data_IF_585295369545
#
_entry.id   IF_585295369545
#
_cell.length_a   1.000
_cell.length_b   1.000
_cell.length_c   1.000
_cell.angle_alpha   90.00
_cell.angle_beta   90.00
_cell.angle_gamma   90.00
#
_symmetry.space_group_name_H-M   'P 1'
#
loop_
_entity.id
_entity.type
_entity.pdbx_description
1 polymer ?
#
# COMPACT_ATOMS: atom_id res chain seq x y z
N UNK A 1 -16.09 13.71 0.01
CA UNK A 1 -17.66 12.70 0.85
C UNK A 1 -17.64 11.97 1.94
N UNK A 2 -17.34 12.71 3.08
CA UNK A 2 -16.96 11.87 4.90
C UNK A 2 -18.18 10.71 4.41
N UNK A 3 -17.33 9.18 4.75
CA UNK A 3 -18.07 7.94 5.32
C UNK A 3 -18.75 7.73 6.43
N UNK A 4 -20.01 7.96 6.02
CA UNK A 4 -20.64 7.86 7.46
C UNK A 4 -20.34 6.39 8.52
N UNK A 5 -20.17 6.67 9.57
CA UNK A 5 -19.70 5.96 10.56
C UNK A 5 -21.14 5.20 11.17
N UNK A 6 -21.36 3.85 11.42
CA UNK A 6 -22.27 3.02 11.91
C UNK A 6 -21.49 2.38 13.58
N UNK A 7 -21.76 3.41 14.02
CA UNK A 7 -21.59 2.68 15.78
C UNK A 7 -22.99 2.14 16.36
N UNK A 8 -23.06 1.06 16.14
CA UNK A 8 -24.74 0.57 16.98
C UNK A 8 -23.95 -0.21 18.33
N UNK A 9 -23.75 0.61 19.53
CA UNK A 9 -23.41 0.31 20.86
C UNK A 9 -24.78 -0.84 20.96
N UNK A 10 -24.39 -2.36 21.41
CA UNK A 10 -25.06 -2.90 22.20
C UNK A 10 -24.75 -3.38 23.11
N UNK A 11 -24.91 -3.13 24.60
CA UNK A 11 -24.97 -3.62 25.61
C UNK A 11 -25.75 -4.84 26.11
N UNK A 12 -25.59 -5.95 26.22
CA UNK A 12 -26.04 -6.66 27.18
C UNK A 12 -24.99 -7.97 27.71
N UNK A 13 -24.98 -8.46 28.62
CA UNK A 13 -24.22 -8.89 29.87
C UNK A 13 -24.08 -10.73 29.84
N UNK A 14 -23.22 -11.72 30.63
CA UNK A 14 -22.16 -13.12 30.56
C UNK A 14 -23.50 -13.58 30.78
N UNK A 15 -22.94 -14.96 30.15
CA UNK A 15 -22.39 -16.24 30.96
C UNK A 15 -21.68 -17.25 30.02
N UNK A 16 -20.96 -17.83 31.14
CA UNK A 16 -19.96 -18.98 30.85
C UNK A 16 -20.51 -20.36 30.59
N UNK A 17 -20.06 -21.12 29.51
CA UNK A 17 -18.97 -22.49 29.64
C UNK A 17 -19.27 -23.47 28.71
N UNK A 18 -18.38 -23.83 28.06
CA UNK A 18 -17.51 -25.09 27.50
C UNK A 18 -18.22 -26.16 26.46
N UNK A 19 -16.82 -26.67 26.04
CA UNK A 19 -17.15 -27.94 25.68
C UNK A 19 -17.70 -28.56 24.00
N UNK A 20 -16.71 -28.46 23.38
CA UNK A 20 -16.04 -30.09 22.90
C UNK A 20 -16.85 -30.53 21.21
N UNK A 21 -16.11 -31.05 20.19
CA UNK A 21 -15.85 -31.99 19.46
C UNK A 21 -16.58 -31.37 17.63
N UNK A 22 -15.66 -31.14 16.55
CA UNK A 22 -15.82 -32.13 15.42
C UNK A 22 -16.74 -31.66 14.75
N UNK A 23 -15.73 -31.46 13.38
CA UNK A 23 -15.81 -31.56 11.92
C UNK A 23 -14.63 -31.15 11.07
N UNK A 24 -13.73 -31.71 10.82
CA UNK A 24 -14.05 -32.70 9.21
C UNK A 24 -13.69 -31.40 8.52
N UNK A 25 -12.46 -32.05 6.99
CA UNK A 25 -12.28 -30.87 6.50
C UNK A 25 -12.79 -30.56 5.00
N UNK A 26 -13.31 -29.65 5.10
CA UNK A 26 -14.16 -29.27 4.07
C UNK A 26 -13.42 -28.46 2.76
N UNK A 27 -14.36 -29.34 1.79
CA UNK A 27 -13.29 -29.43 0.33
C UNK A 27 -12.95 -28.03 -0.04
N UNK A 28 -11.84 -27.65 -0.14
CA UNK A 28 -11.14 -26.68 -1.13
C UNK A 28 -11.63 -26.47 -2.78
N UNK A 29 -13.29 -25.60 -2.97
CA UNK A 29 -13.04 -25.46 -3.86
C UNK A 29 -12.02 -23.79 -4.98
N UNK A 30 -10.99 -24.35 -5.30
CA UNK A 30 -10.36 -23.94 -6.08
C UNK A 30 -10.86 -23.27 -6.98
N UNK A 31 -10.85 -21.87 -7.44
CA UNK A 31 -11.24 -21.42 -8.47
C UNK A 31 -10.21 -21.49 -9.56
N UNK A 32 -10.09 -21.62 -10.85
CA UNK A 32 -9.53 -22.08 -11.78
C UNK A 32 -8.89 -21.12 -12.19
N UNK A 33 -7.13 -21.51 -12.08
CA UNK A 33 -6.43 -20.38 -12.42
C UNK A 33 -6.57 -19.89 -13.73
N UNK A 34 -6.96 -19.12 -13.90
CA UNK A 34 -6.78 -18.12 -15.86
C UNK A 34 -6.22 -17.16 -15.71
N UNK A 35 -4.88 -16.85 -15.85
CA UNK A 35 -3.64 -16.30 -16.44
C UNK A 35 -4.18 -14.71 -15.53
N UNK A 36 -3.17 -14.12 -15.06
CA UNK A 36 -2.39 -12.71 -14.58
C UNK A 36 -3.24 -11.59 -14.77
N UNK A 37 -5.10 -11.85 -14.93
CA UNK A 37 -5.87 -10.91 -15.22
C UNK A 37 -5.94 -9.75 -14.06
N UNK A 38 -5.72 -8.78 -14.28
CA UNK A 38 -5.36 -7.71 -13.12
C UNK A 38 -7.37 -7.53 -12.80
N UNK A 39 -7.52 -6.71 -11.50
CA UNK A 39 -8.89 -5.72 -11.49
C UNK A 39 -8.71 -4.69 -11.39
N UNK A 40 -9.67 -4.09 -11.75
CA UNK A 40 -9.95 -2.28 -11.28
C UNK A 40 -11.48 -2.40 -10.77
N UNK A 41 -11.28 -1.27 -10.39
CA UNK A 41 -12.82 -0.95 -9.63
C UNK A 41 -13.13 0.17 -10.32
N UNK A 42 -14.74 0.53 -10.16
CA UNK A 42 -14.83 2.21 -10.38
C UNK A 42 -16.60 2.62 -9.57
N UNK A 43 -16.58 3.65 -9.39
CA UNK A 43 -17.95 4.08 -8.92
C UNK A 43 -19.01 4.43 -9.32
N UNK A 44 -20.15 3.91 -9.25
CA UNK A 44 -21.22 4.86 -10.27
C UNK A 44 -21.99 4.87 -9.24
N UNK A 45 -23.33 5.63 -9.54
CA UNK A 45 -24.55 5.60 -8.54
C UNK A 45 -25.48 4.91 -8.26
N UNK A 46 -25.84 4.48 -6.98
CA UNK A 46 -26.29 3.64 -6.68
C UNK A 46 -26.99 2.94 -7.20
N UNK A 47 -28.23 3.73 -8.18
CA UNK A 47 -29.53 3.12 -8.86
C UNK A 47 -29.21 2.86 -10.24
N UNK A 48 -27.69 2.75 -10.75
CA UNK A 48 -27.18 2.97 -11.88
C UNK A 48 -26.36 1.11 -11.96
N UNK A 49 -26.11 1.00 -10.47
CA UNK A 49 -25.42 -0.41 -10.42
C UNK A 49 -25.64 -1.20 -11.04
N UNK A 50 -26.84 -2.29 -11.28
CA UNK A 50 -27.24 -3.23 -11.62
C UNK A 50 -27.19 -2.91 -13.13
N UNK A 51 -27.60 -1.76 -13.73
CA UNK A 51 -27.24 -1.64 -15.45
C UNK A 51 -25.86 -1.45 -15.84
N UNK A 52 -25.03 -0.91 -15.35
CA UNK A 52 -23.74 -0.93 -15.37
C UNK A 52 -23.10 -2.33 -15.21
N UNK A 53 -23.33 -3.25 -14.11
CA UNK A 53 -23.14 -4.18 -13.57
C UNK A 53 -23.18 -5.49 -14.84
N UNK A 54 -24.49 -5.30 -14.99
CA UNK A 54 -25.11 -6.43 -16.27
C UNK A 54 -24.58 -6.17 -17.77
N UNK A 55 -24.31 -4.68 -17.81
CA UNK A 55 -24.04 -4.06 -19.16
C UNK A 55 -21.92 -4.67 -19.30
N UNK A 56 -21.20 -4.41 -18.12
CA UNK A 56 -19.79 -5.15 -18.00
C UNK A 56 -19.45 -6.75 -17.62
N UNK A 57 -21.00 -7.24 -17.31
CA UNK A 57 -20.96 -8.67 -17.41
C UNK A 57 -20.96 -9.64 -17.98
N UNK A 58 -21.18 -8.56 -19.50
CA UNK A 58 -21.43 -9.11 -21.32
C UNK A 58 -20.07 -9.36 -21.57
N UNK A 59 -18.44 -8.72 -21.21
CA UNK A 59 -17.34 -9.05 -21.42
C UNK A 59 -16.12 -9.45 -20.51
N UNK A 60 -16.85 -8.61 -19.38
CA UNK A 60 -15.73 -8.79 -18.02
C UNK A 60 -16.35 -9.55 -17.18
N UNK A 61 -16.01 -10.35 -16.24
CA UNK A 61 -15.77 -10.84 -14.80
C UNK A 61 -16.25 -9.73 -13.94
N UNK A 62 -17.41 -9.27 -13.20
CA UNK A 62 -17.23 -8.60 -12.16
C UNK A 62 -18.16 -9.04 -11.31
N UNK A 63 -16.97 -8.49 -9.57
CA UNK A 63 -17.57 -8.65 -8.87
C UNK A 63 -18.00 -7.44 -7.59
N UNK A 64 -19.42 -7.59 -6.99
CA UNK A 64 -19.64 -6.73 -6.25
C UNK A 64 -19.92 -7.02 -4.36
N UNK A 65 -19.06 -6.35 -3.56
CA UNK A 65 -18.71 -6.94 -2.15
C UNK A 65 -19.97 -6.80 -1.40
N UNK A 66 -20.40 -7.66 -0.42
CA UNK A 66 -21.70 -7.16 -0.13
C UNK A 66 -21.45 -8.06 1.41
N UNK A 67 -22.02 -7.03 1.99
CA UNK A 67 -22.63 -7.13 3.82
C UNK A 67 -23.68 -7.62 3.90
N UNK A 68 -24.09 -8.59 5.14
CA UNK A 68 -25.23 -9.29 5.56
C UNK A 68 -25.73 -7.71 6.94
N UNK A 69 -26.63 -7.50 6.84
CA UNK A 69 -27.04 -6.30 7.56
C UNK A 69 -28.67 -7.18 8.61
N UNK A 70 -28.46 -7.15 9.70
CA UNK A 70 -29.63 -7.54 10.65
C UNK A 70 -30.90 -6.65 11.18
N UNK A 71 -31.55 -5.86 10.26
CA UNK A 71 -32.64 -5.39 10.72
C UNK A 71 -33.73 -6.05 11.42
N UNK A 72 -33.79 -5.12 12.23
CA UNK A 72 -35.47 -5.62 13.47
C UNK A 72 -36.21 -4.84 12.82
N UNK A 73 -37.57 -5.72 12.19
CA UNK A 73 -38.72 -5.57 11.55
C UNK A 73 -39.56 -6.01 12.59
N UNK A 74 -40.58 -5.74 13.15
CA UNK A 74 -41.87 -6.08 13.95
C UNK A 74 -41.56 -7.61 14.57
N UNK A 75 -40.43 -7.05 15.71
CA UNK A 75 -40.12 -8.04 16.68
C UNK A 75 -39.28 -9.33 15.69
N UNK A 76 -38.85 -9.26 14.56
CA UNK A 76 -38.49 -10.34 14.03
C UNK A 76 -37.04 -9.89 13.51
N UNK A 77 -36.02 -9.93 13.50
CA UNK A 77 -34.63 -10.10 13.21
C UNK A 77 -34.52 -10.78 11.74
N UNK A 78 -34.57 -9.39 10.26
CA UNK A 78 -34.23 -10.29 9.36
C UNK A 78 -32.55 -10.24 8.59
N UNK A 79 -32.82 -10.61 8.07
CA UNK A 79 -30.86 -10.86 7.51
C UNK A 79 -31.13 -10.06 5.81
N UNK A 80 -30.63 -9.13 5.30
CA UNK A 80 -30.70 -8.63 4.35
C UNK A 80 -29.48 -8.31 3.88
N UNK A 81 -29.14 -8.89 2.72
CA UNK A 81 -27.60 -8.24 2.54
C UNK A 81 -27.94 -6.93 1.22
N UNK A 82 -27.04 -6.53 1.60
CA UNK A 82 -26.48 -4.83 1.04
C UNK A 82 -25.46 -4.89 0.38
N UNK A 83 -25.01 -3.93 -0.95
CA UNK A 83 -23.34 -3.41 -1.03
C UNK A 83 -22.61 -3.08 -0.10
N UNK A 84 -21.41 -3.47 0.67
CA UNK A 84 -21.22 -3.14 1.93
C UNK A 84 -20.67 -0.89 1.19
N UNK A 85 -20.15 -1.16 0.10
CA UNK A 85 -19.79 -0.11 -0.47
C UNK A 85 -20.93 0.11 -1.78
N UNK A 86 -21.66 1.69 -1.34
CA UNK A 86 -22.76 2.09 -2.76
C UNK A 86 -22.11 2.56 -3.65
N UNK A 87 -22.38 1.66 -4.76
CA UNK A 87 -21.70 1.69 -6.21
C UNK A 87 -20.29 1.49 -6.36
N UNK A 88 -20.01 0.25 -5.61
CA UNK A 88 -18.60 0.04 -6.24
C UNK A 88 -18.55 -1.60 -6.28
N UNK A 89 -18.24 -1.31 -8.00
CA UNK A 89 -17.86 -2.38 -8.82
C UNK A 89 -16.74 -2.60 -9.02
N UNK A 90 -16.23 -4.25 -9.07
CA UNK A 90 -14.76 -4.71 -9.58
C UNK A 90 -15.09 -5.39 -10.66
N UNK A 91 -14.27 -5.33 -11.76
CA UNK A 91 -14.23 -5.74 -12.90
C UNK A 91 -12.49 -6.19 -13.31
N UNK A 92 -12.51 -7.20 -13.82
CA UNK A 92 -11.51 -7.79 -14.43
C UNK A 92 -10.68 -8.01 -15.84
N UNK A 93 -9.91 -7.80 -15.94
CA UNK A 93 -9.54 -7.19 -17.08
C UNK A 93 -8.06 -6.44 -17.53
N UNK A 94 -7.90 -5.86 -18.58
CA UNK A 94 -7.07 -4.60 -18.55
C UNK A 94 -7.46 -3.51 -18.44
N UNK A 95 -7.07 -2.51 -17.94
CA UNK A 95 -7.42 -1.00 -17.59
C UNK A 95 -7.79 -0.58 -18.88
N UNK A 96 -7.19 -0.47 -20.29
CA UNK A 96 -7.50 0.30 -20.99
C UNK A 96 -8.46 -0.24 -21.88
N UNK A 97 -8.33 -1.27 -21.79
CA UNK A 97 -9.65 -2.33 -22.58
C UNK A 97 -11.09 -1.95 -22.16
N UNK A 98 -11.20 -1.91 -20.70
CA UNK A 98 -11.95 -2.02 -20.05
C UNK A 98 -12.34 0.07 -20.00
N UNK A 99 -11.88 0.63 -19.98
CA UNK A 99 -12.23 1.97 -20.23
C UNK A 99 -12.47 2.49 -21.81
N UNK A 100 -12.11 2.03 -22.34
CA UNK A 100 -12.37 1.59 -23.73
C UNK A 100 -14.11 1.65 -24.25
N UNK A 101 -14.08 0.28 -23.38
CA UNK A 101 -15.40 0.06 -23.38
C UNK A 101 -16.52 0.61 -22.69
N UNK A 102 -16.64 1.33 -21.28
CA UNK A 102 -17.23 2.20 -20.57
C UNK A 102 -17.37 3.42 -21.46
N UNK A 103 -16.25 4.00 -22.21
CA UNK A 103 -16.52 5.45 -23.47
C UNK A 103 -17.39 5.05 -23.78
N UNK A 104 -17.56 3.59 -25.15
CA UNK A 104 -18.11 3.51 -26.09
C UNK A 104 -19.64 3.09 -25.14
N UNK A 105 -20.11 2.59 -24.73
CA UNK A 105 -21.14 2.04 -23.73
C UNK A 105 -21.72 2.95 -22.72
N UNK A 106 -20.98 3.39 -21.94
CA UNK A 106 -21.46 4.54 -20.64
C UNK A 106 -20.65 5.96 -20.33
N UNK A 107 -21.25 6.60 -21.23
CA UNK A 107 -20.02 8.43 -21.46
C UNK A 107 -20.27 8.69 -19.89
N UNK A 108 -19.15 9.05 -19.46
CA UNK A 108 -18.96 9.85 -18.24
C UNK A 108 -19.10 8.81 -17.00
N UNK A 109 -18.72 7.72 -16.82
CA UNK A 109 -17.81 6.41 -16.40
C UNK A 109 -16.74 5.91 -16.64
N UNK A 110 -15.68 6.28 -15.82
CA UNK A 110 -14.53 6.13 -15.52
C UNK A 110 -14.06 5.08 -14.55
N UNK A 111 -12.71 4.20 -14.73
CA UNK A 111 -12.24 3.67 -13.60
C UNK A 111 -11.48 4.35 -12.40
N UNK A 112 -11.75 3.82 -11.19
CA UNK A 112 -11.16 4.77 -10.18
C UNK A 112 -9.56 5.16 -10.55
N UNK A 113 -8.36 5.91 -10.23
CA UNK A 113 -7.63 6.36 -10.15
C UNK A 113 -6.82 5.95 -8.37
N UNK A 114 -5.97 5.87 -8.43
CA UNK A 114 -5.37 5.45 -7.80
C UNK A 114 -4.58 6.81 -7.56
N UNK A 115 -5.07 7.23 -6.09
CA UNK A 115 -4.90 8.83 -5.78
C UNK A 115 -3.03 9.13 -5.52
N UNK A 116 -2.22 7.90 -5.03
CA UNK A 116 -0.91 8.03 -5.24
C UNK A 116 -0.10 8.25 -6.56
N UNK A 117 -0.70 7.11 -7.70
CA UNK A 117 0.02 7.44 -8.86
C UNK A 117 -0.47 8.43 -10.15
N UNK A 118 -1.83 8.80 -9.92
CA UNK A 118 -2.62 9.61 -10.68
C UNK A 118 -2.92 8.71 -11.25
N UNK A 119 -2.81 7.57 -11.79
CA UNK A 119 -3.35 6.10 -12.83
C UNK A 119 -4.47 5.84 -12.33
N UNK A 120 -4.82 4.74 -13.13
CA UNK A 120 -6.30 3.73 -12.82
C UNK A 120 -5.92 2.71 -12.04
N UNK A 121 -6.54 2.76 -10.89
CA UNK A 121 -6.16 1.75 -10.03
C UNK A 121 -6.34 0.19 -10.24
N UNK A 122 -5.12 -0.30 -10.34
CA UNK A 122 -5.15 -1.90 -10.33
C UNK A 122 -4.74 -2.35 -9.38
N UNK A 123 -5.63 -3.99 -9.29
CA UNK A 123 -5.82 -4.66 -8.06
C UNK A 123 -5.09 -6.40 -8.84
N UNK A 124 -3.98 -6.49 -8.48
CA UNK A 124 -3.39 -7.94 -8.84
C UNK A 124 -4.49 -8.84 -8.74
N UNK A 125 -4.77 -10.13 -8.96
CA UNK A 125 -5.57 -11.37 -9.17
C UNK A 125 -4.88 -12.00 -7.78
N UNK A 126 -3.92 -11.97 -7.30
CA UNK A 126 -3.20 -12.87 -5.99
C UNK A 126 -3.89 -12.00 -5.07
N UNK A 127 -3.95 -11.06 -4.77
CA UNK A 127 -4.88 -9.97 -4.10
C UNK A 127 -6.08 -10.03 -4.13
N UNK A 128 -6.88 -10.15 -5.14
CA UNK A 128 -8.32 -9.94 -5.41
C UNK A 128 -9.36 -11.26 -4.80
N UNK A 129 -8.32 -12.27 -5.62
CA UNK A 129 -9.05 -13.77 -5.11
C UNK A 129 -8.87 -14.05 -3.89
N UNK A 130 -7.79 -13.77 -2.86
CA UNK A 130 -8.46 -14.14 -1.31
C UNK A 130 -9.01 -13.01 -0.67
N UNK A 131 -9.60 -11.88 -1.37
CA UNK A 131 -10.44 -10.72 -1.16
C UNK A 131 -11.83 -11.19 -1.52
N UNK A 132 -11.53 -11.93 -2.51
CA UNK A 132 -13.14 -12.26 -2.75
C UNK A 132 -13.83 -13.75 -2.07
N UNK A 133 -12.87 -14.54 -1.78
CA UNK A 133 -13.06 -15.67 -0.85
C UNK A 133 -13.56 -15.39 0.66
N UNK A 134 -12.79 -14.31 1.24
CA UNK A 134 -13.08 -13.70 2.54
C UNK A 134 -14.49 -13.13 2.61
N UNK A 135 -15.01 -12.49 1.68
CA UNK A 135 -16.38 -12.23 1.41
C UNK A 135 -17.22 -13.33 1.42
N UNK A 136 -17.07 -14.67 1.15
CA UNK A 136 -18.19 -15.57 1.28
C UNK A 136 -17.87 -16.18 2.54
N UNK A 137 -17.15 -15.27 3.73
CA UNK A 137 -17.18 -15.71 5.08
C UNK A 137 -17.79 -14.57 5.40
N UNK A 138 -18.83 -13.75 5.36
CA UNK A 138 -19.71 -13.10 5.97
C UNK A 138 -19.04 -12.21 6.84
N UNK A 139 -18.87 -10.74 6.69
CA UNK A 139 -17.89 -9.75 7.96
C UNK A 139 -16.64 -9.65 8.34
N UNK A 140 -15.93 -10.12 7.68
CA UNK A 140 -14.48 -9.80 7.84
C UNK A 140 -13.89 -8.93 7.24
N UNK A 141 -14.70 -8.77 6.34
CA UNK A 141 -13.52 -7.15 5.50
C UNK A 141 -14.82 -6.02 5.84
N UNK A 142 -14.17 -4.87 6.01
CA UNK A 142 -14.18 -3.46 6.60
C UNK A 142 -13.36 -2.67 5.55
N UNK A 143 -14.19 -1.76 5.28
CA UNK A 143 -13.67 -0.41 4.49
C UNK A 143 -13.47 0.50 5.38
N UNK A 144 -12.19 0.90 5.22
CA UNK A 144 -11.93 2.11 6.67
C UNK A 144 -11.50 3.13 5.68
N UNK A 145 -12.17 4.47 6.75
CA UNK A 145 -12.77 5.90 6.54
C UNK A 145 -11.00 6.58 6.45
N UNK A 146 -10.11 6.27 5.93
CA UNK A 146 -9.13 7.20 6.49
C UNK A 146 -8.00 5.88 5.31
N UNK A 147 -6.99 7.17 4.90
CA UNK A 147 -5.84 6.63 3.57
C UNK A 147 -5.07 5.50 5.14
N UNK A 148 -4.18 4.53 4.28
CA UNK A 148 -3.48 3.41 5.13
C UNK A 148 -2.55 4.15 6.24
N UNK A 149 -1.97 5.37 5.76
CA UNK A 149 -0.71 5.92 6.55
C UNK A 149 -1.57 6.82 7.91
N UNK A 150 -2.72 6.85 7.94
CA UNK A 150 -3.73 7.10 9.15
C UNK A 150 -3.32 6.17 9.88
N UNK A 151 -2.87 5.11 10.14
CA UNK A 151 -3.21 3.82 10.58
C UNK A 151 -2.18 3.47 10.88
N UNK A 152 -0.90 3.96 10.86
CA UNK A 152 0.57 3.31 10.91
C UNK A 152 1.16 3.80 11.96
N UNK A 153 0.88 4.96 13.02
CA UNK A 153 0.93 5.68 13.96
C UNK A 153 0.73 4.57 15.05
N UNK A 154 1.50 3.66 15.93
CA UNK A 154 0.95 3.19 17.09
C UNK A 154 0.82 1.90 16.72
N UNK A 155 1.22 1.46 15.71
CA UNK A 155 0.68 0.28 14.95
C UNK A 155 1.67 -1.14 14.69
N UNK A 156 2.26 -1.96 14.65
CA UNK A 156 3.23 -2.73 14.19
C UNK A 156 2.79 -2.79 12.46
N UNK A 157 3.48 -2.66 11.32
CA UNK A 157 3.77 -3.04 10.44
C UNK A 157 3.60 -4.83 10.13
N UNK A 158 3.02 -5.62 9.92
CA UNK A 158 3.06 -7.15 9.56
C UNK A 158 2.98 -7.80 8.38
N UNK A 159 3.32 -8.97 7.85
CA UNK A 159 3.34 -10.01 6.85
C UNK A 159 2.56 -10.82 7.66
N UNK A 160 1.49 -11.81 6.98
CA UNK A 160 1.29 -12.67 7.14
C UNK A 160 1.82 -13.87 5.97
N UNK A 161 2.27 -14.60 7.03
CA UNK A 161 3.20 -15.90 6.33
C UNK A 161 2.42 -16.75 6.01
N UNK A 162 0.87 -17.12 6.27
CA UNK A 162 0.47 -18.18 6.02
C UNK A 162 -1.00 -18.42 6.05
N UNK A 163 -1.98 -19.31 5.89
CA UNK A 163 -3.10 -18.96 5.09
C UNK A 163 -3.64 -18.47 4.40
N UNK A 164 -4.73 -17.82 3.97
CA UNK A 164 -5.26 -17.52 3.02
C UNK A 164 -4.68 -15.93 2.75
N UNK A 165 -4.24 -15.57 3.25
CA UNK A 165 -4.39 -14.07 3.03
C UNK A 165 -2.02 -14.04 3.53
N UNK A 166 -1.37 -14.70 2.90
CA UNK A 166 -0.36 -15.05 2.69
C UNK A 166 0.26 -14.08 1.79
N UNK A 167 1.32 -13.55 2.22
CA UNK A 167 2.19 -12.13 1.41
C UNK A 167 1.20 -11.03 1.73
N UNK A 168 -0.20 -10.60 2.54
CA UNK A 168 -0.68 -9.89 2.71
C UNK A 168 0.27 -8.71 3.91
N UNK A 169 0.46 -7.92 3.38
CA UNK A 169 0.78 -6.99 4.30
C UNK A 169 0.41 -5.51 4.60
N UNK A 170 0.66 -4.98 6.40
CA UNK A 170 -0.39 -3.93 6.82
C UNK A 170 -0.34 -4.07 8.25
N UNK A 171 -1.06 -2.89 8.95
CA UNK A 171 -1.33 -3.23 10.07
C UNK A 171 -2.04 -3.69 10.85
N UNK A 172 -1.06 -4.55 11.85
CA UNK A 172 -1.98 -4.68 12.82
C UNK A 172 -2.68 -3.96 13.94
N UNK A 173 -4.02 -4.14 14.05
CA UNK A 173 -5.18 -3.11 14.85
C UNK A 173 -6.02 -3.69 15.05
N UNK A 174 -6.38 -3.02 16.40
CA UNK A 174 -7.99 -3.57 17.58
C UNK A 174 -9.03 -3.12 16.75
N UNK A 175 -9.71 -3.69 16.28
CA UNK A 175 -10.79 -2.79 15.87
C UNK A 175 -12.32 -3.65 16.50
N UNK A 176 -12.80 -3.29 17.44
CA UNK A 176 -13.97 -3.83 18.00
C UNK A 176 -13.48 -5.00 18.92
N UNK A 177 -12.48 -5.08 19.44
CA UNK A 177 -11.73 -6.15 20.00
C UNK A 177 -11.42 -7.13 19.44
N UNK A 178 -11.31 -7.57 18.13
CA UNK A 178 -10.68 -8.46 17.45
C UNK A 178 -9.98 -7.86 16.64
N UNK A 179 -8.59 -8.24 16.48
CA UNK A 179 -7.66 -8.07 15.90
C UNK A 179 -7.87 -8.30 14.33
N UNK A 180 -7.31 -6.96 13.58
CA UNK A 180 -7.56 -6.80 11.94
C UNK A 180 -5.88 -6.50 11.10
N UNK A 181 -6.15 -6.94 10.44
CA UNK A 181 -4.72 -6.42 9.30
C UNK A 181 -5.80 -5.46 8.56
N UNK A 182 -5.26 -4.01 8.95
CA UNK A 182 -5.66 -3.16 8.19
C UNK A 182 -4.40 -2.72 6.86
N UNK A 183 -5.01 -3.11 5.46
CA UNK A 183 -4.33 -2.90 4.68
C UNK A 183 -4.57 -2.14 3.24
N UNK A 184 -3.96 -1.98 2.21
CA UNK A 184 -4.74 -1.10 0.97
C UNK A 184 -4.36 -2.11 -0.15
N UNK A 185 -5.77 -2.13 -0.63
CA UNK A 185 -6.35 -3.25 -2.13
C UNK A 185 -6.57 -2.23 -2.98
N UNK A 186 -5.73 -1.71 -3.96
CA UNK A 186 -6.15 -0.78 -5.54
C UNK A 186 -6.00 1.03 -4.99
N UNK A 187 -5.81 0.83 -3.54
CA UNK A 187 -5.75 2.31 -3.32
C UNK A 187 -6.75 2.63 -2.12
N UNK A 188 -7.56 1.35 -2.20
CA UNK A 188 -8.92 1.39 -0.47
C UNK A 188 -8.12 0.66 0.29
N UNK A 189 -8.44 1.34 1.45
CA UNK A 189 -7.92 1.13 2.67
C UNK A 189 -8.71 0.01 3.25
N UNK A 190 -8.63 -1.10 3.87
CA UNK A 190 -9.65 -2.21 4.19
C UNK A 190 -9.19 -2.90 5.77
N UNK A 191 -9.50 -3.16 6.70
CA UNK A 191 -9.52 -4.00 7.51
C UNK A 191 -10.13 -5.39 7.03
N UNK A 192 -8.99 -5.92 7.95
CA UNK A 192 -9.51 -7.76 7.03
C UNK A 192 -9.86 -8.73 9.12
N UNK A 193 -10.70 -9.24 9.85
CA UNK A 193 -10.50 -9.31 10.53
C UNK A 193 -10.67 -10.82 10.70
N UNK A 194 -10.35 -11.60 11.76
CA UNK A 194 -10.65 -13.00 12.10
C UNK A 194 -8.61 -13.50 11.39
N UNK A 195 -7.58 -12.85 11.73
CA UNK A 195 -6.20 -12.97 11.97
C UNK A 195 -5.75 -13.67 12.38
N UNK A 196 -6.50 -14.28 13.51
CA UNK A 196 -5.70 -14.28 15.00
C UNK A 196 -5.25 -16.28 14.58
N UNK A 197 -5.67 -17.12 14.03
CA UNK A 197 -4.91 -17.83 13.91
C UNK A 197 -3.70 -18.06 12.62
N UNK A 198 -3.61 -17.21 12.06
CA UNK A 198 -2.26 -16.93 11.06
C UNK A 198 -1.31 -16.34 11.61
N UNK A 199 -0.37 -16.69 11.04
CA UNK A 199 0.85 -16.69 11.35
C UNK A 199 2.15 -15.24 10.61
N UNK A 200 1.93 -14.67 11.53
CA UNK A 200 2.54 -13.13 10.77
C UNK A 200 3.91 -12.72 11.38
N UNK A 201 4.86 -11.74 10.90
CA UNK A 201 6.11 -11.89 10.71
C UNK A 201 5.91 -10.13 10.95
N UNK A 202 6.86 -9.85 12.34
CA UNK A 202 6.38 -8.16 12.22
C UNK A 202 8.33 -7.55 11.33
N UNK A 203 7.41 -6.75 10.44
CA UNK A 203 8.18 -6.61 9.62
C UNK A 203 9.54 -5.76 9.64
N UNK A 204 9.56 -5.33 10.98
CA UNK A 204 10.52 -4.22 11.48
C UNK A 204 11.54 -5.20 12.00
N UNK A 205 11.19 -6.44 12.75
CA UNK A 205 12.03 -7.25 13.15
C UNK A 205 12.88 -8.14 12.22
N UNK A 206 11.92 -8.82 11.31
CA UNK A 206 11.92 -9.40 10.03
C UNK A 206 13.57 -8.61 9.18
N UNK A 207 12.99 -7.34 9.21
CA UNK A 207 13.94 -6.37 8.36
C UNK A 207 15.42 -6.33 9.62
N UNK A 208 15.23 -6.21 10.72
CA UNK A 208 16.66 -6.20 11.79
C UNK A 208 17.40 -7.07 11.93
N UNK A 209 16.58 -8.29 11.55
CA UNK A 209 16.94 -9.43 11.89
C UNK A 209 17.91 -9.60 10.52
N UNK A 210 17.45 -9.62 9.14
CA UNK A 210 17.90 -9.71 7.80
C UNK A 210 19.27 -8.39 7.60
N UNK A 211 19.33 -7.30 8.15
CA UNK A 211 20.76 -6.36 8.38
C UNK A 211 21.05 -6.83 8.98
N UNK A 212 21.20 -7.66 10.34
CA UNK A 212 22.07 -8.32 11.15
C UNK A 212 22.69 -9.25 10.16
N UNK A 213 21.91 -10.53 9.66
CA UNK A 213 22.68 -11.37 8.74
C UNK A 213 23.55 -10.66 7.87
N UNK A 214 22.99 -9.77 7.07
CA UNK A 214 24.31 -9.60 6.03
C UNK A 214 25.50 -8.77 6.38
N UNK A 215 25.40 -8.09 7.98
CA UNK A 215 26.71 -7.47 8.18
C UNK A 215 27.52 -8.67 9.06
N UNK A 216 26.78 -9.67 9.47
CA UNK A 216 27.19 -10.50 9.88
C UNK A 216 28.37 -11.46 8.66
N UNK A 217 27.60 -11.38 7.58
CA UNK A 217 28.78 -11.97 6.29
C UNK A 217 29.30 -11.19 5.66
N UNK A 218 29.35 -9.97 6.21
CA UNK A 218 30.53 -9.11 5.32
C UNK A 218 31.15 -8.20 6.70
N UNK A 219 32.51 -9.28 7.27
CA UNK A 219 33.27 -8.78 8.07
C UNK A 219 34.35 -7.76 7.09
N UNK A 220 34.17 -7.65 6.32
CA UNK A 220 35.45 -6.91 5.99
C UNK A 220 35.10 -5.66 4.65
N UNK A 221 34.75 -5.17 4.52
CA UNK A 221 34.35 -4.00 3.29
C UNK A 221 34.51 -2.19 3.60
N UNK A 222 35.32 -1.77 3.16
CA UNK A 222 35.63 -0.33 3.71
C UNK A 222 34.14 0.55 3.08
N UNK A 223 32.88 0.97 4.09
CA UNK A 223 31.98 1.83 4.05
C UNK A 223 32.86 3.01 4.48
N UNK A 224 32.88 4.16 3.56
CA UNK A 224 32.81 5.83 4.70
C UNK A 224 32.13 6.02 5.85
N UNK A 225 33.29 6.27 6.71
CA UNK A 225 32.95 6.83 8.01
C UNK A 225 31.64 7.90 7.41
N UNK A 226 30.88 8.21 8.63
CA UNK A 226 30.21 9.27 8.10
C UNK A 226 28.99 9.38 7.43
N UNK A 227 28.01 10.23 7.02
CA UNK A 227 26.59 10.55 6.33
C UNK A 227 26.48 9.38 5.67
N UNK A 228 27.36 9.32 4.19
CA UNK A 228 27.51 8.56 3.09
C UNK A 228 27.42 7.18 3.38
N UNK A 229 28.04 6.79 4.56
CA UNK A 229 28.09 5.47 5.19
C UNK A 229 26.98 5.19 5.59
N UNK A 230 26.01 5.77 6.78
CA UNK A 230 24.87 5.52 6.99
C UNK A 230 23.85 5.80 6.24
N UNK A 231 23.75 6.27 5.19
CA UNK A 231 22.56 6.28 4.02
C UNK A 231 22.98 4.86 3.37
N UNK A 232 24.36 4.80 2.82
CA UNK A 232 24.31 3.43 2.68
C UNK A 232 23.94 2.08 2.81
N UNK A 233 24.57 2.08 4.44
CA UNK A 233 23.72 1.25 5.25
C UNK A 233 21.75 0.84 5.21
N UNK A 234 21.52 1.85 4.90
CA UNK A 234 19.79 1.26 4.49
C UNK A 234 19.71 0.69 3.10
N UNK A 235 20.33 0.42 2.40
CA UNK A 235 20.25 -0.49 0.94
C UNK A 235 20.97 -1.65 1.24
N UNK A 236 20.06 -3.26 0.28
CA UNK A 236 20.80 -4.13 0.22
C UNK A 236 19.99 -4.94 -0.43
N UNK A 237 20.40 -6.35 -1.16
CA UNK A 237 19.98 -6.80 -2.16
C UNK A 237 18.17 -7.33 -2.07
N UNK A 238 17.44 -6.90 -2.35
CA UNK A 238 15.94 -7.60 -2.01
C UNK A 238 15.72 -8.72 -2.20
N UNK A 239 15.15 -9.87 -1.64
CA UNK A 239 15.11 -11.00 -1.91
C UNK A 239 13.49 -10.94 -2.00
N UNK A 240 12.64 -10.24 -1.12
CA UNK A 240 11.13 -10.54 -1.38
C UNK A 240 10.66 -8.57 -1.06
N UNK A 241 9.37 -8.33 -1.34
CA UNK A 241 8.72 -7.27 -1.33
C UNK A 241 9.27 -6.65 -0.32
N UNK A 242 9.36 -7.14 0.93
CA UNK A 242 9.60 -6.40 2.39
C UNK A 242 10.51 -6.23 2.22
N UNK A 243 11.94 -6.26 1.69
CA UNK A 243 12.82 -6.00 1.58
C UNK A 243 13.10 -4.24 1.02
N UNK A 244 12.29 -4.35 -0.12
CA UNK A 244 11.75 -3.10 -0.56
C UNK A 244 11.23 -1.95 0.10
N UNK A 245 9.94 -2.58 0.81
CA UNK A 245 9.44 -1.37 1.93
C UNK A 245 10.06 -1.05 2.91
N UNK A 246 11.54 -2.18 3.37
CA UNK A 246 11.87 -1.87 4.07
C UNK A 246 13.26 -1.06 4.11
N UNK A 247 13.66 -0.87 2.80
CA UNK A 247 14.52 -0.06 2.44
C UNK A 247 14.06 1.52 2.26
N UNK A 248 12.74 1.81 1.64
CA UNK A 248 11.76 2.81 1.63
C UNK A 248 11.53 3.35 3.22
N UNK A 249 11.43 3.03 4.06
CA UNK A 249 11.07 2.91 5.38
C UNK A 249 12.34 3.89 5.80
N UNK A 250 13.66 3.18 5.97
CA UNK A 250 14.63 3.37 6.41
C UNK A 250 15.53 4.69 5.61
N UNK A 251 14.99 5.14 4.31
CA UNK A 251 15.10 6.25 3.56
C UNK A 251 14.23 7.30 4.03
N UNK A 252 12.69 6.79 4.73
CA UNK A 252 12.15 7.69 4.96
C UNK A 252 12.47 8.60 6.39
N UNK A 253 13.14 7.20 7.11
CA UNK A 253 13.01 8.14 8.28
C UNK A 253 14.77 9.44 8.18
N UNK A 254 16.02 8.77 7.47
CA UNK A 254 16.78 9.82 7.09
C UNK A 254 16.47 10.47 6.53
N UNK A 255 15.15 10.81 5.62
CA UNK A 255 14.58 12.18 5.32
C UNK A 255 13.91 12.89 6.07
N UNK A 256 13.34 12.45 7.33
CA UNK A 256 12.86 12.96 8.88
C UNK A 256 13.57 13.16 9.47
N UNK A 257 15.16 12.74 9.47
CA UNK A 257 16.02 13.17 10.10
C UNK A 257 16.96 14.60 9.35
N UNK A 258 16.86 14.50 7.80
CA UNK A 258 17.13 15.80 7.34
C UNK A 258 16.39 17.10 7.35
N UNK A 259 14.94 16.80 7.62
CA UNK A 259 14.16 18.14 8.12
C UNK A 259 14.30 18.37 9.47
N UNK A 260 14.80 17.32 9.98
CA UNK A 260 14.80 17.97 12.14
C UNK A 260 15.85 18.52 11.67
N UNK A 261 17.13 18.59 11.20
CA UNK A 261 18.36 19.21 11.00
C UNK A 261 18.29 20.73 10.53
N UNK A 262 17.25 20.47 9.36
CA UNK A 262 17.06 21.97 8.65
C UNK A 262 16.04 22.57 9.99
N UNK A 263 15.57 22.27 10.33
CA UNK A 263 14.63 23.01 11.55
C UNK A 263 15.59 23.56 12.48
N UNK A 264 16.96 23.01 12.74
CA UNK A 264 17.72 23.47 13.81
C UNK A 264 18.91 24.69 13.69
N UNK A 265 18.73 24.86 11.73
CA UNK A 265 19.68 25.59 11.25
C UNK A 265 20.92 24.90 11.03
N UNK A 266 21.08 23.68 10.95
CA UNK A 266 22.18 23.21 10.01
C UNK A 266 21.50 22.66 8.57
N UNK A 267 21.93 23.58 8.07
CA UNK A 267 21.43 23.78 6.49
C UNK A 267 22.69 22.75 6.18
N UNK A 268 23.39 22.75 6.17
CA UNK A 268 25.05 21.76 5.76
C UNK A 268 24.49 20.21 5.40
N UNK A 269 24.49 19.89 6.84
CA UNK A 269 24.12 18.03 7.29
C UNK A 269 22.82 18.00 6.64
N UNK A 270 21.66 19.01 6.62
CA UNK A 270 20.32 18.98 5.82
C UNK A 270 20.54 18.40 4.39
N UNK A 271 20.98 19.43 3.76
CA UNK A 271 21.09 19.66 2.08
C UNK A 271 22.11 18.55 1.77
N UNK A 272 23.14 17.72 2.59
CA UNK A 272 24.13 16.85 2.20
C UNK A 272 23.74 15.38 2.28
N UNK A 273 22.70 15.27 3.68
CA UNK A 273 21.61 13.81 3.81
C UNK A 273 21.07 13.58 2.56
N UNK A 274 20.54 15.06 2.04
CA UNK A 274 19.19 14.74 1.13
C UNK A 274 19.94 14.71 -0.36
N UNK A 275 20.92 15.24 -0.65
CA UNK A 275 21.59 15.27 -2.07
C UNK A 275 22.13 13.16 -1.80
N UNK A 276 23.04 12.99 -0.80
CA UNK A 276 23.05 11.55 -0.42
C UNK A 276 22.36 10.81 -0.70
N UNK A 277 21.55 10.72 0.39
CA UNK A 277 19.83 10.10 0.03
C UNK A 277 19.56 9.96 -1.43
N UNK A 278 19.09 11.14 -2.54
CA UNK A 278 18.85 10.76 -3.79
C UNK A 278 19.48 9.96 -4.53
N UNK A 279 21.08 10.51 -4.09
CA UNK A 279 21.89 9.84 -5.18
C UNK A 279 22.08 8.34 -5.06
N UNK A 280 22.16 7.62 -4.19
CA UNK A 280 22.10 6.67 -3.29
C UNK A 280 20.91 5.48 -3.98
N UNK A 281 19.83 5.99 -3.59
CA UNK A 281 18.53 5.34 -3.71
C UNK A 281 18.51 5.38 -5.53
N UNK A 282 18.72 6.32 -6.20
CA UNK A 282 19.00 6.23 -7.54
C UNK A 282 20.08 4.95 -8.05
N UNK A 283 21.01 5.16 -7.40
CA UNK A 283 21.82 4.28 -7.88
C UNK A 283 21.22 2.71 -7.25
N UNK A 284 20.43 2.43 -6.43
CA UNK A 284 20.25 1.57 -6.10
C UNK A 284 19.01 0.78 -7.15
N UNK A 285 17.73 1.76 -7.15
CA UNK A 285 16.93 1.34 -8.47
C UNK A 285 17.00 1.17 -9.58
N UNK A 286 18.07 1.46 -9.90
CA UNK A 286 18.80 1.21 -11.30
C UNK A 286 19.46 -0.02 -11.20
N UNK A 287 20.56 -0.42 -10.00
CA UNK A 287 20.90 -1.82 -10.19
C UNK A 287 19.81 -2.45 -9.94
N UNK A 288 18.54 -2.41 -9.29
CA UNK A 288 17.96 -3.41 -9.17
C UNK A 288 16.62 -3.70 -10.55
N UNK A 289 16.82 -2.35 -10.82
CA UNK A 289 15.27 -2.52 -12.31
C UNK A 289 16.40 -2.96 -13.68
N UNK A 290 17.52 -3.08 -13.30
CA UNK A 290 18.74 -4.11 -14.46
C UNK A 290 18.63 -5.08 -14.31
N UNK A 291 17.83 -5.97 -12.89
CA UNK A 291 17.86 -7.13 -12.90
C UNK A 291 16.24 -7.52 -13.09
N UNK A 292 15.62 -8.05 -13.86
CA UNK A 292 14.39 -8.63 -14.06
C UNK A 292 14.02 -8.88 -12.42
N UNK A 293 13.55 -8.19 -11.67
CA UNK A 293 13.08 -8.21 -9.97
C UNK A 293 11.90 -8.28 -9.98
N UNK A 294 11.31 -9.62 -9.50
CA UNK A 294 9.58 -9.77 -9.24
C UNK A 294 8.67 -8.36 -8.19
N UNK A 295 9.99 -7.65 -7.44
CA UNK A 295 9.57 -6.65 -6.88
C UNK A 295 8.94 -5.43 -6.79
N UNK A 296 8.26 -5.34 -6.08
CA UNK A 296 7.28 -4.03 -6.61
C UNK A 296 8.18 -2.75 -6.21
N UNK A 297 9.03 -1.39 -6.78
CA UNK A 297 9.57 -0.97 -6.14
C UNK A 297 9.21 0.52 -5.79
N UNK A 298 7.61 0.72 -6.17
CA UNK A 298 6.73 2.11 -6.24
C UNK A 298 7.29 2.86 -4.86
N UNK A 299 7.25 1.86 -3.67
CA UNK A 299 7.58 2.68 -2.46
C UNK A 299 8.99 3.57 -2.04
N UNK A 300 10.04 2.65 -3.01
CA UNK A 300 10.98 3.56 -3.26
C UNK A 300 11.38 4.64 -4.31
N UNK A 301 10.65 4.90 -5.00
CA UNK A 301 10.46 5.66 -6.32
C UNK A 301 9.74 6.72 -5.50
N UNK A 302 8.80 6.54 -4.83
CA UNK A 302 7.96 7.30 -3.97
C UNK A 302 8.96 8.16 -2.68
N UNK A 303 10.01 7.98 -2.32
CA UNK A 303 10.98 8.50 -1.28
C UNK A 303 11.94 9.01 -2.59
N UNK A 304 11.82 8.69 -3.56
CA UNK A 304 12.84 9.77 -4.49
C UNK A 304 11.97 10.65 -4.92
N UNK A 305 10.85 10.99 -5.04
CA UNK A 305 10.13 11.95 -5.64
C UNK A 305 9.85 13.10 -4.23
N UNK A 306 9.64 12.48 -3.28
CA UNK A 306 9.67 13.27 -1.67
C UNK A 306 10.82 13.77 -1.65
N UNK A 307 11.99 13.59 -2.13
CA UNK A 307 13.21 13.35 -1.47
C UNK A 307 13.73 14.80 -2.68
N UNK A 308 13.29 14.51 -3.76
CA UNK A 308 13.21 15.95 -5.04
C UNK A 308 12.59 16.90 -4.47
N UNK A 309 11.39 16.97 -3.81
CA UNK A 309 10.47 17.54 -3.59
C UNK A 309 10.75 18.27 -2.25
N UNK A 310 11.47 17.66 -1.63
CA UNK A 310 11.87 18.79 -0.46
C UNK A 310 13.32 19.16 -0.63
N UNK A 311 14.38 19.35 -1.90
CA UNK A 311 15.38 20.08 -2.05
C UNK A 311 14.50 21.27 -2.80
N UNK A 312 13.27 21.19 -3.62
CA UNK A 312 12.86 21.92 -3.87
C UNK A 312 12.26 23.14 -3.11
N UNK A 313 11.52 22.51 -1.93
CA UNK A 313 11.13 23.21 -0.88
C UNK A 313 12.47 24.33 -0.01
N UNK A 314 13.33 23.64 -0.10
CA UNK A 314 15.15 23.98 0.23
C UNK A 314 15.64 25.07 -0.30
N UNK A 315 15.50 24.82 -2.20
CA UNK A 315 15.55 26.06 -2.56
C UNK A 315 14.41 27.17 -2.66
N UNK A 316 13.87 27.05 -2.40
CA UNK A 316 12.53 28.22 -2.35
C UNK A 316 13.16 29.09 -1.03
N UNK A 317 13.45 28.37 0.45
CA UNK A 317 13.40 29.17 1.69
C UNK A 317 14.44 30.62 1.62
N UNK A 318 14.35 31.46 2.06
CA UNK A 318 14.87 32.78 2.14
C UNK A 318 16.51 32.31 2.75
N UNK A 319 16.33 31.41 3.65
CA UNK A 319 17.42 30.74 4.79
C UNK A 319 18.62 30.01 3.96
N UNK A 320 18.16 29.79 2.87
CA UNK A 320 19.39 29.00 2.45
C UNK A 320 20.18 29.83 1.89
N UNK A 321 21.77 29.57 2.16
CA UNK A 321 23.28 30.50 1.34
C UNK A 321 23.27 29.90 0.23
N UNK A 322 23.47 30.85 -0.46
CA UNK A 322 23.60 30.81 -2.04
C UNK A 322 25.03 29.61 -2.68
N UNK A 323 26.09 29.57 -1.58
CA UNK A 323 26.21 28.18 -1.97
C UNK A 323 26.05 26.84 -1.91
N UNK A 324 24.83 27.02 -0.93
CA UNK A 324 24.16 25.97 -1.23
C UNK A 324 23.16 25.25 -1.79
N UNK A 325 22.32 26.32 -2.53
CA UNK A 325 21.59 26.81 -3.51
C UNK A 325 22.40 25.93 -5.15
N UNK A 326 23.10 26.96 -5.16
CA UNK A 326 24.24 26.40 -6.20
C UNK A 326 24.71 24.85 -6.24
N UNK A 327 24.65 24.52 -5.10
CA UNK A 327 25.09 23.19 -4.87
C UNK A 327 23.96 22.29 -5.22
N UNK A 328 22.85 22.23 -4.47
CA UNK A 328 21.69 21.79 -5.08
C UNK A 328 21.32 21.73 -6.24
N UNK A 329 21.65 22.54 -7.40
CA UNK A 329 20.94 22.99 -8.61
C UNK A 329 22.02 22.73 -9.31
N UNK A 330 23.23 22.48 -8.97
CA UNK A 330 24.37 21.71 -10.19
C UNK A 330 24.30 19.75 -9.79
N UNK A 331 23.72 19.91 -8.12
CA UNK A 331 23.82 17.87 -8.15
C UNK A 331 22.67 17.47 -8.48
N UNK A 332 21.47 18.41 -8.51
CA UNK A 332 20.01 17.89 -9.45
C UNK A 332 20.45 17.98 -10.65
N UNK A 333 21.14 18.72 -11.47
CA UNK A 333 21.28 18.76 -12.81
C UNK A 333 22.13 17.47 -13.65
N UNK A 334 23.30 17.08 -12.46
CA UNK A 334 24.41 16.44 -12.58
C UNK A 334 23.01 15.00 -12.49
N UNK A 335 22.23 14.33 -11.48
CA UNK A 335 21.63 13.74 -11.27
C UNK A 335 20.52 13.43 -12.52
N UNK A 336 20.18 14.38 -13.01
CA UNK A 336 19.13 14.58 -13.36
C UNK A 336 19.26 13.67 -15.23
N UNK A 337 20.97 14.23 -15.22
CA UNK A 337 21.18 13.53 -17.03
C UNK A 337 22.32 11.98 -16.56
N UNK A 338 22.55 12.11 -15.19
CA UNK A 338 22.87 10.47 -14.65
C UNK A 338 21.65 9.35 -14.90
N UNK A 339 20.77 9.85 -14.50
CA UNK A 339 19.32 8.98 -14.50
C UNK A 339 17.84 9.73 -14.95
N UNK A 340 17.75 9.52 -16.12
CA UNK A 340 17.21 10.24 -17.27
C UNK A 340 15.15 9.44 -16.73
N UNK A 341 15.47 8.40 -16.33
CA UNK A 341 13.96 7.84 -16.03
C UNK A 341 13.24 8.76 -14.99
N UNK A 342 13.91 9.53 -14.07
CA UNK A 342 13.58 10.20 -13.65
C UNK A 342 13.34 11.66 -13.80
N UNK A 343 13.86 12.30 -14.53
CA UNK A 343 13.46 13.51 -14.79
C UNK A 343 12.29 13.53 -15.59
N UNK A 344 11.78 12.66 -15.74
CA UNK A 344 10.25 12.99 -16.22
C UNK A 344 9.68 12.74 -15.16
N UNK A 345 9.42 12.23 -13.42
CA UNK A 345 9.30 12.30 -12.35
C UNK A 345 9.64 13.46 -11.31
N UNK A 346 10.83 14.27 -11.29
CA UNK A 346 11.34 15.23 -10.77
C UNK A 346 10.68 16.47 -11.58
N UNK A 347 9.67 16.97 -12.55
CA UNK A 347 9.33 18.10 -13.13
C UNK A 347 10.25 18.66 -13.88
N UNK A 348 10.10 19.42 -15.22
CA UNK A 348 10.86 19.78 -15.49
C UNK A 348 11.84 20.77 -15.30
N UNK A 349 13.01 21.03 -14.31
CA UNK A 349 14.44 21.98 -14.34
C UNK A 349 14.14 22.86 -15.01
N UNK A 350 13.96 24.32 -14.47
CA UNK A 350 13.42 25.45 -15.55
C UNK A 350 15.10 25.78 -16.50
#
# INVERSE_FOLDING_TARGET
>A
MPLYSTDIHSKAWGNKHNADKKQTPAERNILPDEGSAAWCYLFVHHAKVGMINDLLGKQFRTFIHKTTIYKKENKRIRKQERQTISGLIFVQGDKDEIQDFLNSNCQGTYLATDCSTKTTAVIPDKVMRPFMQLDLKCGRIRFMPHPLDYYSEGHPLVRITSGLLEGFEGYRIRISRNKCLVTSIGGMTVAISGISNDSFENVDEYITLRRGQQMAGNVDSGCPNGLRGEIARCFFRPQCQLDVVAIARSLRQKMALSRVLWDKGDYAEAVDLQLILLENTMSWVKGVAGSMTPYNVKDVYAVCTDASGLLEQMLESECLPEDYRTKIRKARQSLAAKYPMLAAAMGKCP
#
